data_IF_045379205035
#
_entry.id   IF_045379205035
#
_cell.length_a   1.000
_cell.length_b   1.000
_cell.length_c   1.000
_cell.angle_alpha   90.00
_cell.angle_beta   90.00
_cell.angle_gamma   90.00
#
_symmetry.space_group_name_H-M   'P 1'
#
loop_
_entity.id
_entity.type
_entity.pdbx_description
1 polymer ?
#
# COMPACT_ATOMS: atom_id res chain seq x y z
N UNK A 1 -20.29 1.37 -10.09
CA UNK A 1 -20.81 0.12 -10.40
C UNK A 1 -21.59 -0.61 -9.38
N UNK A 2 -20.92 -0.47 -8.38
CA UNK A 2 -21.76 -1.18 -6.97
C UNK A 2 -22.98 -0.11 -6.43
N UNK A 3 -22.65 1.32 -6.55
CA UNK A 3 -23.79 2.03 -6.30
C UNK A 3 -25.25 2.11 -7.01
N UNK A 4 -24.67 1.41 -8.35
CA UNK A 4 -25.90 0.81 -9.32
C UNK A 4 -26.71 -0.64 -9.28
N UNK A 5 -25.47 -1.23 -8.12
CA UNK A 5 -26.05 -2.50 -8.09
C UNK A 5 -26.76 -2.86 -6.42
N UNK A 6 -26.83 -2.12 -5.71
CA UNK A 6 -27.53 -2.02 -4.34
C UNK A 6 -26.81 -2.21 -3.63
N UNK A 7 -25.34 -1.88 -3.84
CA UNK A 7 -24.20 -2.92 -2.35
C UNK A 7 -23.06 -1.39 -2.43
N UNK A 8 -23.35 -0.62 -1.77
CA UNK A 8 -22.65 0.71 -2.11
C UNK A 8 -20.98 0.00 -1.48
N UNK A 9 -20.29 0.52 -2.19
CA UNK A 9 -18.70 -0.01 -1.71
C UNK A 9 -18.10 1.28 -1.37
N UNK A 10 -17.74 1.21 0.35
CA UNK A 10 -17.66 2.83 0.66
C UNK A 10 -15.95 2.94 0.50
N UNK A 11 -15.37 3.94 0.74
CA UNK A 11 -13.96 3.81 0.93
C UNK A 11 -13.24 3.90 2.57
N UNK A 12 -13.96 3.14 2.96
CA UNK A 12 -13.61 2.89 4.62
C UNK A 12 -12.26 1.82 4.65
N UNK A 13 -11.46 2.61 4.72
CA UNK A 13 -9.79 1.85 4.94
C UNK A 13 -9.79 1.92 6.66
N UNK A 14 -9.40 0.66 6.63
CA UNK A 14 -8.87 0.72 8.29
C UNK A 14 -7.59 1.53 9.02
N UNK A 15 -7.29 1.51 10.07
CA UNK A 15 -6.16 3.01 10.11
C UNK A 15 -4.29 1.87 9.35
N UNK A 16 -4.39 0.69 9.44
CA UNK A 16 -3.23 0.33 9.03
C UNK A 16 -3.25 0.26 7.58
N UNK A 17 -4.35 0.04 6.72
CA UNK A 17 -4.24 0.34 5.51
C UNK A 17 -3.90 1.61 4.70
N UNK A 18 -4.54 2.71 5.43
CA UNK A 18 -4.41 3.95 5.19
C UNK A 18 -2.92 4.37 5.52
N UNK A 19 -2.32 3.96 6.67
CA UNK A 19 -0.95 4.38 6.71
C UNK A 19 -0.36 3.63 5.53
N UNK A 20 -0.64 2.69 5.53
CA UNK A 20 0.41 1.35 4.83
C UNK A 20 0.22 1.95 3.17
N UNK A 21 -0.59 2.74 2.63
CA UNK A 21 -1.07 3.20 1.76
C UNK A 21 -0.36 4.57 1.22
N UNK A 22 -0.27 5.67 2.58
CA UNK A 22 0.21 7.14 2.65
C UNK A 22 1.63 6.96 2.30
N UNK A 23 2.08 5.46 2.90
CA UNK A 23 3.73 5.38 3.22
C UNK A 23 4.33 5.06 1.52
N UNK A 24 3.50 4.09 1.55
CA UNK A 24 3.77 3.46 -0.24
C UNK A 24 3.86 4.75 -1.10
N UNK A 25 3.08 5.63 -1.43
CA UNK A 25 2.92 6.57 -2.26
C UNK A 25 4.09 7.56 -1.99
N UNK A 26 4.39 7.75 -0.24
CA UNK A 26 5.27 8.71 -0.24
C UNK A 26 7.16 7.84 -1.22
N UNK A 27 6.82 6.69 -0.42
CA UNK A 27 8.25 6.15 -0.94
C UNK A 27 8.43 5.69 -2.61
N UNK A 28 6.88 6.32 -3.28
CA UNK A 28 7.05 5.66 -4.53
C UNK A 28 7.25 7.33 -5.23
N UNK A 29 7.07 7.71 -4.35
CA UNK A 29 6.98 9.41 -5.26
C UNK A 29 8.57 10.20 -4.98
N UNK A 30 9.70 9.60 -3.56
CA UNK A 30 10.48 9.96 -3.59
C UNK A 30 11.49 8.92 -4.61
N UNK A 31 11.21 7.83 -5.19
CA UNK A 31 12.26 7.27 -5.70
C UNK A 31 11.77 7.28 -7.04
N UNK A 32 10.73 7.66 -7.56
CA UNK A 32 10.26 8.52 -8.88
C UNK A 32 11.49 10.29 -8.64
N UNK A 33 11.74 10.63 -8.01
CA UNK A 33 12.30 12.08 -8.41
C UNK A 33 13.10 12.41 -9.24
N UNK A 34 14.14 11.18 -9.09
CA UNK A 34 15.80 11.17 -9.92
C UNK A 34 15.68 10.45 -11.46
N UNK A 35 14.41 10.66 -11.53
CA UNK A 35 14.25 10.04 -13.08
C UNK A 35 15.28 8.94 -13.72
N UNK A 36 16.29 8.69 -12.54
CA UNK A 36 16.60 7.07 -12.85
C UNK A 36 16.21 6.23 -12.30
N UNK A 37 15.65 5.16 -12.83
CA UNK A 37 15.76 3.93 -11.83
C UNK A 37 16.76 2.48 -11.26
N UNK A 38 17.12 2.26 -10.43
CA UNK A 38 18.18 1.33 -9.76
C UNK A 38 17.82 -0.09 -9.78
N UNK A 39 18.38 -1.28 -9.79
CA UNK A 39 17.58 -2.51 -9.34
C UNK A 39 17.86 -2.80 -8.01
N UNK A 40 18.80 -2.24 -7.12
CA UNK A 40 18.80 -1.77 -5.79
C UNK A 40 17.31 -1.50 -4.99
N UNK A 41 17.16 -0.21 -5.86
CA UNK A 41 15.95 0.45 -5.35
C UNK A 41 14.45 -0.13 -6.01
N UNK A 42 14.78 -1.19 -7.02
CA UNK A 42 13.69 -1.84 -6.82
C UNK A 42 13.35 -3.11 -5.89
N UNK A 43 14.99 -3.62 -5.86
CA UNK A 43 14.63 -4.80 -4.59
C UNK A 43 14.33 -4.27 -3.13
N UNK A 44 15.07 -2.86 -2.72
CA UNK A 44 14.20 -2.13 -1.42
C UNK A 44 12.63 -2.19 -1.68
N UNK A 45 12.01 -1.91 -2.59
CA UNK A 45 10.65 -1.44 -3.02
C UNK A 45 9.88 -3.07 -2.72
N UNK A 46 10.50 -3.94 -3.21
CA UNK A 46 9.80 -5.13 -2.83
C UNK A 46 10.06 -5.80 -1.32
N UNK A 47 11.29 -4.94 -1.06
CA UNK A 47 11.83 -5.81 0.65
C UNK A 47 10.67 -4.74 1.06
N UNK A 48 10.51 -3.39 0.99
CA UNK A 48 9.06 -3.29 1.77
C UNK A 48 7.97 -3.49 1.54
N UNK A 49 7.60 -4.01 0.36
CA UNK A 49 6.20 -4.78 0.04
C UNK A 49 5.76 -5.98 0.97
N UNK A 50 7.20 -7.16 1.04
CA UNK A 50 7.38 -8.44 1.70
C UNK A 50 6.81 -7.81 3.34
N UNK A 51 8.05 -6.93 3.92
CA UNK A 51 7.67 -5.99 4.78
C UNK A 51 6.10 -5.74 5.28
N UNK A 52 5.75 -5.23 4.52
CA UNK A 52 4.12 -4.73 5.41
C UNK A 52 2.72 -5.93 4.80
N UNK A 53 3.17 -6.54 3.77
CA UNK A 53 2.93 -7.97 3.25
C UNK A 53 2.68 -9.45 4.70
N UNK A 54 3.46 -9.09 5.26
CA UNK A 54 3.68 -9.70 6.60
C UNK A 54 3.33 -9.38 7.51
N UNK A 55 3.29 -7.79 7.70
CA UNK A 55 2.64 -7.95 8.91
C UNK A 55 1.17 -7.58 8.24
N UNK A 56 0.57 -7.31 7.92
CA UNK A 56 -0.71 -7.27 7.62
C UNK A 56 -1.31 -8.98 7.51
N UNK A 57 -0.43 -9.84 7.47
CA UNK A 57 -0.69 -11.48 7.53
C UNK A 57 -0.75 -11.71 8.79
N UNK A 58 0.19 -11.10 10.07
CA UNK A 58 -0.37 -11.33 11.46
C UNK A 58 -1.44 -9.84 12.08
N UNK A 59 -1.90 -9.05 10.88
CA UNK A 59 -3.18 -8.34 11.82
C UNK A 59 -4.05 -9.08 12.17
N UNK A 60 -5.17 -9.16 12.86
CA UNK A 60 -6.43 -9.56 13.23
C UNK A 60 -7.39 -9.11 11.87
N UNK A 61 -7.75 -10.32 11.87
CA UNK A 61 -9.53 -9.86 10.36
C UNK A 61 -10.40 -9.10 10.77
N UNK A 62 -10.59 -8.44 11.98
CA UNK A 62 -11.33 -7.75 12.67
C UNK A 62 -11.10 -6.78 13.11
N UNK A 63 -9.78 -5.67 12.90
CA UNK A 63 -8.86 -4.64 12.66
C UNK A 63 -9.94 -3.85 11.68
#
# INVERSE_FOLDING_TARGET
ISLALGNPMTLEFNHPEILAMVAASIIAALVAVDARSNWLEGAMLIAVYLILGIGFFFLPAMM
#
